data_IF_347066001955
#
_entry.id   IF_347066001955
#
_cell.length_a   1.000
_cell.length_b   1.000
_cell.length_c   1.000
_cell.angle_alpha   90.00
_cell.angle_beta   90.00
_cell.angle_gamma   90.00
#
_symmetry.space_group_name_H-M   'P 1'
#
loop_
_entity.id
_entity.type
_entity.pdbx_description
1 polymer ?
#
# COMPACT_ATOMS: atom_id res chain seq x y z
N UNK A 1 -12.51 13.45 22.32
CA UNK A 1 -11.86 13.17 20.87
C UNK A 1 -10.03 13.14 21.30
N UNK A 2 -10.00 11.05 21.41
CA UNK A 2 -8.58 10.30 22.47
C UNK A 2 -7.71 10.95 21.17
N UNK A 3 -7.13 11.87 21.04
CA UNK A 3 -5.47 11.89 20.22
C UNK A 3 -4.59 10.35 20.75
N UNK A 4 -4.87 9.77 21.65
CA UNK A 4 -3.86 8.48 22.23
C UNK A 4 -4.83 7.53 21.35
N UNK A 5 -6.23 7.74 20.90
CA UNK A 5 -6.35 6.29 20.33
C UNK A 5 -5.74 6.06 18.94
N UNK A 6 -5.98 7.67 18.14
CA UNK A 6 -4.64 7.77 17.12
C UNK A 6 -3.40 7.46 17.03
N UNK A 7 -3.17 8.14 18.31
CA UNK A 7 -1.52 7.35 18.43
C UNK A 7 -1.15 5.73 18.34
N UNK A 8 -2.00 4.89 19.48
CA UNK A 8 -1.98 3.35 19.37
C UNK A 8 -2.84 2.79 17.87
N UNK A 9 -3.38 3.86 17.02
CA UNK A 9 -3.83 3.36 16.14
C UNK A 9 -2.69 3.24 15.28
N UNK A 10 -2.11 4.24 14.84
CA UNK A 10 -0.78 4.28 14.38
C UNK A 10 0.56 3.12 14.95
N UNK A 11 0.44 3.19 15.84
CA UNK A 11 1.08 2.37 16.59
C UNK A 11 1.19 0.92 15.88
N UNK A 12 -0.27 0.39 16.44
CA UNK A 12 -0.48 -0.87 15.70
C UNK A 12 -0.81 -1.16 14.37
N UNK A 13 -0.89 -0.03 13.13
CA UNK A 13 -0.15 0.13 12.26
C UNK A 13 0.93 -0.80 11.83
N UNK A 14 1.82 -0.27 12.51
CA UNK A 14 3.56 -0.74 11.99
C UNK A 14 3.73 -2.09 12.87
N UNK A 15 2.93 -2.28 13.84
CA UNK A 15 2.78 -3.90 13.71
C UNK A 15 2.19 -4.93 12.84
N UNK A 16 1.08 -4.56 12.55
CA UNK A 16 0.17 -5.07 11.09
C UNK A 16 1.56 -5.19 9.83
N UNK A 17 1.84 -4.00 9.61
CA UNK A 17 3.12 -3.93 8.73
C UNK A 17 4.14 -4.77 8.57
N UNK A 18 4.97 -5.12 10.00
CA UNK A 18 5.80 -5.96 10.55
C UNK A 18 5.61 -7.60 10.19
N UNK A 19 4.06 -7.12 10.41
CA UNK A 19 3.63 -9.07 10.77
C UNK A 19 3.36 -8.99 9.06
N UNK A 20 3.01 -8.42 8.22
CA UNK A 20 2.28 -8.81 6.82
C UNK A 20 3.95 -9.04 5.97
N UNK A 21 5.71 -7.93 6.38
CA UNK A 21 6.29 -8.40 5.66
C UNK A 21 7.17 -9.62 5.93
N UNK A 22 6.71 -10.03 7.22
CA UNK A 22 7.53 -11.12 7.53
C UNK A 22 6.46 -12.53 6.94
N UNK A 23 5.33 -12.53 7.18
CA UNK A 23 4.21 -13.32 6.77
C UNK A 23 4.54 -13.53 5.00
N UNK A 24 5.12 -12.54 4.22
CA UNK A 24 5.39 -12.43 3.03
C UNK A 24 6.88 -13.11 2.58
N UNK A 25 7.79 -12.69 3.63
CA UNK A 25 9.04 -13.26 3.21
C UNK A 25 9.19 -14.81 3.63
N UNK A 26 8.38 -14.84 4.66
CA UNK A 26 8.13 -16.66 4.71
C UNK A 26 7.00 -17.70 4.12
N UNK A 27 5.99 -17.61 4.75
CA UNK A 27 5.23 -18.37 4.40
C UNK A 27 4.48 -18.03 3.13
N UNK A 28 4.08 -17.08 2.39
CA UNK A 28 4.11 -16.76 1.13
C UNK A 28 5.02 -17.33 -0.49
N UNK A 29 6.24 -16.84 0.68
CA UNK A 29 7.68 -17.27 -0.30
C UNK A 29 7.27 -18.75 -0.73
N UNK A 30 6.86 -19.57 0.38
CA UNK A 30 6.89 -20.78 0.30
C UNK A 30 6.33 -21.37 -1.14
N UNK A 31 4.70 -21.27 -0.58
CA UNK A 31 3.97 -21.66 -1.13
C UNK A 31 4.14 -20.70 -2.70
N UNK A 32 4.38 -19.45 -3.04
CA UNK A 32 4.13 -18.78 -4.16
C UNK A 32 5.23 -19.09 -5.27
N UNK A 33 6.24 -18.73 -4.38
CA UNK A 33 8.09 -18.54 -5.01
C UNK A 33 8.11 -17.22 -5.38
N UNK A 34 8.28 -17.23 -6.77
CA UNK A 34 8.62 -16.34 -7.58
C UNK A 34 7.03 -14.91 -7.56
N UNK A 35 5.95 -15.63 -7.81
CA UNK A 35 4.71 -15.21 -8.02
C UNK A 35 3.38 -15.17 -6.93
N UNK A 36 4.60 -14.51 -5.96
CA UNK A 36 3.93 -14.27 -4.59
C UNK A 36 3.54 -12.46 -4.42
N UNK A 37 1.90 -13.11 -3.85
CA UNK A 37 1.17 -11.54 -3.72
C UNK A 37 2.00 -10.88 -2.91
N UNK A 38 2.22 -9.07 -3.18
CA UNK A 38 2.67 -8.29 -2.54
C UNK A 38 1.31 -7.85 -1.45
N UNK A 39 1.86 -8.45 -0.37
CA UNK A 39 0.81 -7.69 1.12
C UNK A 39 0.82 -6.17 1.48
N UNK A 40 2.12 -6.14 1.27
CA UNK A 40 2.15 -4.46 1.44
C UNK A 40 2.01 -3.30 0.51
N UNK A 41 1.63 -3.77 -0.48
CA UNK A 41 0.90 -2.76 -1.68
C UNK A 41 -0.50 -2.78 -1.38
N UNK A 42 -1.11 -3.90 -1.00
CA UNK A 42 -2.48 -3.70 -0.76
C UNK A 42 -2.58 -3.10 0.61
N UNK A 43 -2.02 -2.59 1.33
CA UNK A 43 -1.56 -2.26 3.03
C UNK A 43 -1.51 -0.63 2.61
N UNK A 44 -0.20 -0.36 1.38
CA UNK A 44 0.29 0.47 0.84
C UNK A 44 -1.38 1.62 0.39
N UNK A 45 -1.79 1.03 -0.54
CA UNK A 45 -2.77 1.38 -0.89
C UNK A 45 -4.37 1.59 0.05
N UNK A 46 -4.20 0.72 0.96
CA UNK A 46 -5.49 1.32 2.25
C UNK A 46 -5.13 2.31 2.56
N UNK A 47 -3.77 2.74 2.90
CA UNK A 47 -3.15 3.85 3.52
C UNK A 47 -3.02 5.26 2.64
N UNK A 48 -3.15 5.19 1.23
CA UNK A 48 -3.45 6.36 0.71
C UNK A 48 -5.26 6.09 0.73
N UNK A 49 -5.55 5.60 0.49
CA UNK A 49 -7.37 5.58 1.07
C UNK A 49 -7.57 6.40 2.01
N UNK A 50 -7.71 5.73 3.07
CA UNK A 50 -8.02 5.95 4.55
C UNK A 50 -6.74 6.66 5.82
N UNK A 51 -5.90 7.42 5.21
CA UNK A 51 -4.81 8.53 5.87
C UNK A 51 -5.03 9.80 5.37
N UNK A 52 -4.33 10.30 6.21
CA UNK A 52 -3.88 11.81 5.63
C UNK A 52 -2.27 11.27 5.23
N UNK A 53 -2.21 12.39 4.31
CA UNK A 53 -1.06 12.62 3.32
C UNK A 53 0.07 11.88 4.41
N UNK A 54 0.84 12.97 5.56
CA UNK A 54 1.60 12.92 6.09
C UNK A 54 1.89 11.65 6.93
N UNK A 55 0.77 11.03 7.96
CA UNK A 55 0.61 9.88 8.28
C UNK A 55 0.89 8.79 7.89
N UNK A 56 0.46 8.53 6.20
CA UNK A 56 0.40 7.54 5.38
C UNK A 56 1.71 7.44 4.80
N UNK A 57 2.46 8.66 4.59
CA UNK A 57 3.83 8.82 4.22
C UNK A 57 4.62 8.24 4.89
N UNK A 58 4.62 8.54 6.41
CA UNK A 58 5.94 7.86 7.30
C UNK A 58 5.36 6.44 7.70
N UNK A 59 4.28 6.15 7.41
CA UNK A 59 3.80 4.70 7.50
C UNK A 59 4.52 3.85 6.63
N UNK A 60 4.32 4.35 4.78
CA UNK A 60 4.84 4.11 3.49
C UNK A 60 6.33 4.15 3.77
N UNK A 61 7.74 4.80 4.42
CA UNK A 61 8.49 4.90 4.68
C UNK A 61 9.34 3.71 5.34
N UNK A 62 8.33 3.69 7.06
CA UNK A 62 8.84 2.37 8.04
C UNK A 62 7.99 1.19 7.38
N UNK A 63 7.37 1.34 6.32
CA UNK A 63 7.13 -0.53 5.74
C UNK A 63 8.31 -0.43 4.67
N UNK A 64 8.95 0.16 4.16
CA UNK A 64 10.21 0.14 3.44
C UNK A 64 11.71 -0.50 3.49
N UNK A 65 11.40 0.64 4.88
CA UNK A 65 12.62 -0.13 5.85
C UNK A 65 12.39 -1.14 6.40
N UNK A 66 11.50 -1.79 6.76
CA UNK A 66 11.42 -3.48 7.55
C UNK A 66 11.58 -3.85 6.29
N UNK A 67 11.08 -3.94 5.27
CA UNK A 67 11.12 -4.47 3.76
C UNK A 67 12.60 -4.48 4.05
N UNK A 68 13.19 -3.53 4.16
CA UNK A 68 14.66 -3.51 3.81
C UNK A 68 15.94 -4.17 4.72
N UNK A 69 15.41 -3.91 5.90
CA UNK A 69 16.00 -5.04 6.60
C UNK A 69 16.05 -6.32 6.90
N UNK A 70 14.67 -6.85 6.58
CA UNK A 70 14.27 -8.40 6.40
C UNK A 70 14.69 -9.27 5.06
N UNK A 71 15.29 -8.27 3.85
CA UNK A 71 15.76 -8.60 2.71
C UNK A 71 17.39 -8.37 2.73
N UNK A 72 17.58 -7.51 3.07
CA UNK A 72 19.24 -7.54 2.69
C UNK A 72 19.16 -6.49 1.76
N UNK A 73 17.98 -5.99 1.50
CA UNK A 73 18.37 -4.94 0.52
C UNK A 73 19.67 -3.77 0.80
N UNK A 74 19.72 -2.96 -0.23
CA UNK A 74 20.62 -1.65 -0.16
C UNK A 74 19.51 -0.66 0.66
N UNK A 75 20.07 -0.17 1.71
CA UNK A 75 19.53 1.24 2.48
C UNK A 75 18.82 1.95 1.80
N UNK A 76 17.45 2.93 1.54
CA UNK A 76 16.29 3.26 1.41
C UNK A 76 16.16 3.02 -0.18
N UNK A 77 16.48 1.97 -0.42
CA UNK A 77 15.48 1.48 -1.98
C UNK A 77 14.11 1.07 -2.27
N UNK A 78 13.86 0.83 -1.33
CA UNK A 78 12.50 0.29 -0.90
C UNK A 78 11.54 1.27 -0.04
N UNK A 79 12.39 1.88 0.74
CA UNK A 79 11.72 3.34 1.36
C UNK A 79 11.58 4.21 0.65
N UNK A 80 12.25 4.67 -0.58
CA UNK A 80 12.12 5.79 -1.52
C UNK A 80 11.08 5.00 -2.39
N UNK A 81 10.60 3.89 -2.78
CA UNK A 81 9.95 3.43 -3.92
C UNK A 81 8.60 3.17 -3.02
N UNK A 82 8.59 2.81 -2.04
CA UNK A 82 6.70 2.96 -1.49
C UNK A 82 6.51 4.23 -1.18
N UNK A 83 7.31 5.26 -0.42
CA UNK A 83 6.51 6.22 -0.47
C UNK A 83 6.36 7.30 -1.45
N UNK A 84 7.23 7.06 -2.75
CA UNK A 84 6.88 7.82 -3.98
C UNK A 84 5.49 6.92 -4.50
N UNK A 85 5.44 5.97 -4.32
CA UNK A 85 4.25 4.47 -4.83
C UNK A 85 3.62 5.23 -4.09
N UNK A 86 2.95 5.80 -3.15
CA UNK A 86 2.22 6.18 -1.89
C UNK A 86 1.54 7.33 -2.28
N UNK A 87 2.52 8.35 -2.46
CA UNK A 87 2.02 9.83 -2.80
C UNK A 87 1.48 9.70 -4.08
N UNK A 88 2.09 8.91 -4.81
CA UNK A 88 0.96 9.11 -6.10
C UNK A 88 -0.16 7.79 -6.22
N UNK A 89 -0.22 7.01 -5.32
CA UNK A 89 -1.50 6.65 -5.55
C UNK A 89 -2.28 7.72 -4.43
N UNK A 90 -1.93 8.20 -3.14
CA UNK A 90 -2.73 9.17 -2.99
C UNK A 90 -3.08 10.11 -3.63
N UNK A 91 -2.70 10.63 -4.98
CA UNK A 91 -3.09 11.37 -5.51
C UNK A 91 -4.29 10.92 -6.47
N UNK A 92 -4.06 9.84 -6.82
CA UNK A 92 -5.26 9.02 -7.56
C UNK A 92 -6.62 9.13 -6.75
N UNK A 93 -6.60 8.69 -5.54
CA UNK A 93 -7.19 8.90 -4.54
C UNK A 93 -8.24 9.85 -3.88
N UNK A 94 -7.26 10.65 -3.96
CA UNK A 94 -7.79 12.53 -3.86
C UNK A 94 -8.59 12.80 -5.39
N UNK A 95 -7.86 12.11 -6.38
CA UNK A 95 -8.33 13.07 -7.44
C UNK A 95 -9.41 11.77 -8.03
N UNK A 96 -9.82 10.90 -7.63
CA UNK A 96 -11.21 9.88 -8.26
C UNK A 96 -12.03 9.35 -7.25
N UNK A 97 -13.49 8.89 -7.50
CA UNK A 97 -14.47 8.93 -6.84
C UNK A 97 -14.16 7.09 -6.18
N UNK A 98 -13.43 7.02 -5.19
CA UNK A 98 -12.87 5.41 -4.94
C UNK A 98 -13.89 4.67 -3.70
N UNK A 99 -15.07 4.66 -3.69
CA UNK A 99 -16.05 4.27 -2.67
C UNK A 99 -16.29 2.53 -3.41
N UNK A 100 -16.04 2.40 -4.03
CA UNK A 100 -16.84 1.03 -4.43
C UNK A 100 -15.87 -0.16 -4.13
N UNK A 101 -15.98 -1.17 -3.89
CA UNK A 101 -15.28 -2.22 -3.73
C UNK A 101 -14.38 -2.39 -4.71
N UNK A 102 -14.90 -2.54 -6.01
CA UNK A 102 -14.33 -2.83 -7.40
C UNK A 102 -13.23 -1.87 -7.74
N UNK A 103 -13.80 -0.19 -7.17
CA UNK A 103 -13.00 0.76 -7.17
C UNK A 103 -11.96 0.49 -6.77
N UNK A 104 -11.61 0.13 -5.47
CA UNK A 104 -10.78 0.01 -4.58
C UNK A 104 -9.53 -1.41 -5.13
N UNK A 105 -10.17 -2.54 -5.22
CA UNK A 105 -9.60 -3.56 -6.27
C UNK A 105 -8.81 -2.93 -7.95
N UNK A 106 -9.26 -2.10 -8.40
CA UNK A 106 -8.57 -1.65 -9.49
C UNK A 106 -7.54 -0.70 -9.35
N UNK A 107 -7.32 0.31 -7.93
CA UNK A 107 -6.87 1.19 -7.40
C UNK A 107 -5.20 0.15 -7.39
N UNK A 108 -5.36 -0.77 -6.45
CA UNK A 108 -4.98 -1.94 -6.25
C UNK A 108 -3.91 -2.61 -7.15
N UNK A 109 -4.83 -2.81 -8.19
CA UNK A 109 -3.90 -2.86 -9.62
C UNK A 109 -3.01 -2.27 -10.27
N UNK A 110 -3.57 -1.23 -10.04
CA UNK A 110 -2.98 0.19 -10.84
C UNK A 110 -1.81 0.45 -10.00
N UNK A 111 -1.97 0.38 -8.96
CA UNK A 111 -0.80 0.28 -7.53
C UNK A 111 0.52 -0.39 -7.32
N UNK A 112 0.04 -1.44 -7.87
CA UNK A 112 0.83 -2.73 -7.94
C UNK A 112 1.94 -2.56 -9.31
N UNK A 113 0.95 -2.22 -10.50
CA UNK A 113 2.07 -2.12 -11.76
C UNK A 113 2.82 -0.79 -11.42
N UNK A 114 2.16 0.55 -11.13
CA UNK A 114 2.98 1.83 -10.55
C UNK A 114 4.37 1.30 -9.49
N UNK A 115 4.20 0.83 -9.01
CA UNK A 115 5.19 0.46 -7.96
C UNK A 115 6.45 -0.72 -8.79
N UNK A 116 5.77 -1.68 -9.78
CA UNK A 116 6.96 -2.56 -10.60
C UNK A 116 7.69 -1.29 -10.84
N UNK A 117 7.21 -0.46 -11.81
CA UNK A 117 7.72 0.74 -12.64
C UNK A 117 8.36 1.73 -12.17
N UNK A 118 8.39 2.10 -10.94
CA UNK A 118 9.24 3.07 -10.38
C UNK A 118 10.14 1.98 -9.71
N UNK A 119 9.83 1.05 -8.94
CA UNK A 119 10.96 0.23 -8.90
C UNK A 119 11.89 -0.06 -9.95
N UNK A 120 11.81 -0.62 -11.19
CA UNK A 120 12.23 -1.09 -12.22
C UNK A 120 13.23 0.67 -12.28
N UNK A 121 12.79 1.45 -12.61
CA UNK A 121 13.39 3.07 -13.11
C UNK A 121 14.37 3.16 -11.66
N UNK A 122 14.12 3.36 -10.48
CA UNK A 122 15.39 2.98 -9.58
C UNK A 122 16.06 2.10 -9.59
N UNK A 123 16.14 1.05 -9.57
CA UNK A 123 16.84 -0.08 -9.69
C UNK A 123 17.65 0.27 -11.00
N UNK A 124 17.26 0.73 -12.07
CA UNK A 124 18.20 0.98 -13.10
C UNK A 124 19.19 1.84 -13.13
N UNK A 125 19.34 2.54 -11.84
CA UNK A 125 20.18 3.48 -11.52
C UNK A 125 21.41 2.54 -10.66
N UNK A 126 21.30 1.56 -10.51
CA UNK A 126 22.20 0.23 -10.00
C UNK A 126 22.55 -0.13 -11.08
N UNK A 127 22.43 -0.17 -12.43
CA UNK A 127 22.73 -1.37 -13.34
C UNK A 127 22.24 -1.35 -14.41
N UNK A 128 22.21 -1.97 -15.59
CA UNK A 128 21.53 -2.82 -16.91
C UNK A 128 20.13 -3.70 -15.96
N UNK A 129 19.10 -3.63 -16.40
CA UNK A 129 18.00 -3.77 -15.80
C UNK A 129 17.29 -4.90 -17.52
N UNK A 130 17.82 -5.18 -18.19
CA UNK A 130 17.74 -5.44 -19.35
C UNK A 130 17.22 -7.06 -19.81
N UNK A 131 18.34 -8.17 -18.94
CA UNK A 131 18.12 -9.73 -19.19
C UNK A 131 17.08 -9.69 -17.79
N UNK A 132 16.28 -9.08 -16.64
CA UNK A 132 15.40 -8.63 -15.98
C UNK A 132 14.43 -8.65 -16.36
N UNK A 133 14.33 -7.64 -16.88
CA UNK A 133 12.47 -6.98 -17.53
C UNK A 133 11.87 -7.66 -18.02
N UNK A 134 11.35 -8.35 -19.19
CA UNK A 134 10.38 -9.47 -20.21
C UNK A 134 10.43 -10.71 -18.06
N UNK A 135 10.81 -11.23 -17.76
CA UNK A 135 10.33 -11.94 -16.38
C UNK A 135 10.08 -11.03 -15.56
N UNK A 136 10.35 -9.93 -15.49
CA UNK A 136 9.52 -9.10 -14.39
C UNK A 136 8.64 -8.05 -14.84
N UNK A 137 7.94 -8.14 -15.86
CA UNK A 137 6.99 -8.10 -16.76
C UNK A 137 6.04 -8.70 -16.34
N UNK A 138 6.09 -9.87 -16.52
CA UNK A 138 5.08 -11.04 -16.45
C UNK A 138 4.75 -11.59 -15.10
N UNK A 139 6.03 -11.52 -14.18
CA UNK A 139 5.50 -11.37 -12.86
C UNK A 139 4.83 -10.90 -12.38
N UNK A 140 5.20 -9.63 -12.94
CA UNK A 140 4.76 -8.11 -12.51
C UNK A 140 3.02 -8.03 -12.52
N UNK A 141 2.41 -8.00 -13.46
CA UNK A 141 1.15 -8.37 -13.70
C UNK A 141 0.71 -9.48 -13.09
N UNK A 142 0.60 -10.84 -13.35
CA UNK A 142 0.29 -11.85 -12.26
C UNK A 142 0.02 -11.44 -11.00
N UNK A 143 1.00 -10.75 -9.85
CA UNK A 143 1.19 -10.53 -9.07
C UNK A 143 0.30 -9.38 -8.78
N UNK A 144 -0.18 -8.00 -9.49
CA UNK A 144 -0.97 -6.90 -9.55
C UNK A 144 -2.38 -8.07 -9.52
N UNK A 145 -2.57 -8.89 -10.73
CA UNK A 145 -3.53 -9.89 -10.28
C UNK A 145 -3.80 -10.53 -8.91
N UNK A 146 -2.88 -10.72 -8.86
CA UNK A 146 -3.16 -11.43 -7.13
C UNK A 146 -3.77 -10.52 -6.46
N UNK A 147 -2.57 -9.61 -6.37
CA UNK A 147 -3.26 -8.01 -5.32
C UNK A 147 -4.63 -7.84 -5.40
N UNK A 148 -4.76 -7.41 -6.89
CA UNK A 148 -6.36 -7.23 -6.86
C UNK A 148 -7.82 -7.97 -6.12
N UNK A 149 -7.38 -9.27 -6.52
CA UNK A 149 -8.24 -10.28 -6.10
C UNK A 149 -8.01 -10.85 -4.24
N UNK A 150 -6.75 -10.31 -3.63
CA UNK A 150 -6.93 -10.15 -2.43
C UNK A 150 -6.82 -8.86 -1.73
N UNK A 151 -7.60 -7.69 -2.27
CA UNK A 151 -7.96 -6.39 -2.07
C UNK A 151 -9.21 -6.76 -0.74
N UNK A 152 -10.45 -7.29 -1.38
CA UNK A 152 -11.32 -7.14 -0.49
C UNK A 152 -11.33 -7.74 1.00
N UNK A 153 -10.33 -9.20 1.17
CA UNK A 153 -9.74 -9.62 2.17
C UNK A 153 -9.20 -8.82 2.90
N UNK A 154 -7.77 -8.04 2.46
CA UNK A 154 -7.02 -7.51 2.85
C UNK A 154 -7.78 -6.17 3.65
N UNK A 155 -8.14 -5.17 2.82
CA UNK A 155 -9.14 -4.29 3.36
C UNK A 155 -10.48 -4.80 4.65
N UNK A 156 -10.93 -5.45 4.31
CA UNK A 156 -11.71 -5.90 5.14
C UNK A 156 -11.10 -5.96 6.62
N UNK A 157 -10.17 -6.74 6.71
CA UNK A 157 -9.07 -7.03 7.76
C UNK A 157 -8.64 -5.54 8.81
N UNK A 158 -7.87 -4.11 7.74
CA UNK A 158 -7.85 -3.27 8.16
C UNK A 158 -8.58 -2.53 8.75
N UNK A 159 -10.10 -2.41 7.86
CA UNK A 159 -10.90 -2.00 8.18
C UNK A 159 -11.24 -1.80 9.51
N UNK A 160 -11.69 -3.66 10.12
CA UNK A 160 -12.02 -3.59 10.92
C UNK A 160 -11.19 -3.46 12.24
N UNK A 161 -9.75 -3.68 12.10
CA UNK A 161 -8.75 -3.45 13.26
C UNK A 161 -9.17 -1.63 13.41
N UNK A 162 -8.96 -0.94 12.07
CA UNK A 162 -9.24 1.20 12.10
C UNK A 162 -10.59 1.14 12.76
N UNK A 163 -11.51 0.77 12.90
CA UNK A 163 -12.98 0.69 13.30
C UNK A 163 -12.90 0.27 15.07
N UNK A 164 -12.25 -0.60 15.28
CA UNK A 164 -11.94 -0.96 16.67
C UNK A 164 -10.72 0.28 17.37
N UNK A 165 -10.21 0.59 16.80
CA UNK A 165 -9.44 1.84 17.18
C UNK A 165 -9.42 2.90 17.16
N UNK A 166 -10.88 3.23 16.88
CA UNK A 166 -11.76 4.43 16.31
C UNK A 166 -11.14 5.48 15.67
N UNK A 167 -10.20 5.41 14.63
CA UNK A 167 -9.65 6.19 13.56
C UNK A 167 -10.52 6.80 12.73
N UNK A 168 -10.06 8.54 12.98
CA UNK A 168 -10.95 9.45 12.10
C UNK A 168 -9.92 9.32 10.97
N UNK A 169 -11.09 9.38 9.91
CA UNK A 169 -10.43 8.47 8.08
C UNK A 169 -10.71 10.29 8.02
N UNK A 170 -10.40 10.58 7.08
CA UNK A 170 -10.48 12.05 6.40
C UNK A 170 -11.37 12.06 5.26
N UNK A 171 -12.01 13.04 5.48
CA UNK A 171 -13.25 13.18 4.94
C UNK A 171 -13.23 12.85 3.20
N UNK A 172 -14.01 11.83 2.80
CA UNK A 172 -14.32 11.98 1.58
C UNK A 172 -14.73 13.19 1.10
N UNK A 173 -14.48 14.12 0.32
CA UNK A 173 -15.23 15.25 0.07
C UNK A 173 -15.17 15.01 -1.69
N UNK A 174 -16.19 15.06 -2.52
CA UNK A 174 -17.32 16.48 -2.38
C UNK A 174 -18.58 16.19 -2.28
N UNK A 175 -18.98 15.46 -1.84
CA UNK A 175 -21.06 15.30 -2.16
C UNK A 175 -21.84 15.96 -0.95
N UNK A 176 -21.60 16.01 0.24
CA UNK A 176 -21.54 16.47 1.59
C UNK A 176 -21.90 17.93 1.53
N UNK A 177 -21.10 18.38 1.02
CA UNK A 177 -21.04 20.23 1.21
C UNK A 177 -22.51 20.74 0.15
N UNK A 178 -23.05 20.34 -0.63
CA UNK A 178 -24.17 20.81 -1.23
C UNK A 178 -25.26 20.26 -0.68
N UNK A 179 -25.45 19.33 0.43
CA UNK A 179 -26.31 19.24 1.55
C UNK A 179 -26.37 19.56 2.37
N UNK A 180 -25.29 20.00 3.10
CA UNK A 180 -25.30 20.63 4.09
C UNK A 180 -25.25 22.47 3.79
N UNK A 181 -25.50 22.97 3.26
CA UNK A 181 -25.92 23.86 2.67
C UNK A 181 -26.64 24.57 2.11
N UNK A 182 -27.75 23.67 1.92
CA UNK A 182 -29.67 23.63 1.67
C UNK A 182 -30.75 22.97 2.60
N UNK A 183 -29.85 22.63 3.91
CA UNK A 183 -30.87 22.51 5.01
C UNK A 183 -30.41 23.41 6.22
#
# INVERSE_FOLDING_TARGET
MNTILDGCNFLFMLVVVWVCVVLESTLLHEFFGMYKPALYIVILAYFALNRFALEGGILAYVMGYVIEINSGAPFGLYSVVLVLTFYAAKGISEGFFIKTPWAEMLLVGVISLLYKIIFLGITSIYGSVTPILKISIISGVFIAFLNLLLTPLGFWVLKQIDERLGKIRPFKTGTQEHRLRME
#
